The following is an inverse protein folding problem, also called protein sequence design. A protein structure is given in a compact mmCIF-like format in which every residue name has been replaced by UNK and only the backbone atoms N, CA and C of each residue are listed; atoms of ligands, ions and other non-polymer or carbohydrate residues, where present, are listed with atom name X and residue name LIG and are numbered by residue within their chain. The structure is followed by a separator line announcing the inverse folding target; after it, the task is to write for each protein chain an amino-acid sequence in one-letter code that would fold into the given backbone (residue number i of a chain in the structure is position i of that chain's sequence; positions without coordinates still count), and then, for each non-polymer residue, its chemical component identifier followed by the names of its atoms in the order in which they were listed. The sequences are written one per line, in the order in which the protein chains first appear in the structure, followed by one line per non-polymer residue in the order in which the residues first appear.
data_IF_903229136019
#
_entry.id   IF_903229136019
#
_cell.length_a   1.000
_cell.length_b   1.000
_cell.length_c   1.000
_cell.angle_alpha   90.00
_cell.angle_beta   90.00
_cell.angle_gamma   90.00
#
_symmetry.space_group_name_H-M   'P 1'
#
loop_
_entity.id
_entity.type
_entity.pdbx_description
1 polymer ?
#
# COMPACT_ATOMS: atom_id res chain seq x y z
N UNK A 1 39.94 -19.40 15.13
CA UNK A 1 38.31 -20.47 15.05
C UNK A 1 37.23 -19.24 14.66
N UNK A 2 36.97 -17.51 14.43
CA UNK A 2 35.98 -16.98 14.25
C UNK A 2 35.85 -16.97 12.83
N UNK A 3 37.52 -16.73 12.10
CA UNK A 3 37.16 -16.47 10.78
C UNK A 3 36.98 -17.48 10.21
N UNK A 4 37.19 -18.80 10.02
CA UNK A 4 36.78 -19.82 9.28
C UNK A 4 35.20 -19.67 9.09
N UNK A 5 34.86 -20.07 10.17
CA UNK A 5 33.27 -19.64 10.80
C UNK A 5 32.50 -18.42 9.89
N UNK A 6 33.19 -17.19 10.22
CA UNK A 6 32.48 -16.38 9.34
C UNK A 6 32.73 -16.67 7.49
N UNK A 7 33.95 -17.08 6.89
CA UNK A 7 33.80 -17.37 5.96
C UNK A 7 32.91 -18.21 4.96
N UNK A 8 32.56 -19.68 6.36
CA UNK A 8 31.59 -20.31 5.45
C UNK A 8 30.37 -19.65 5.71
N UNK A 9 29.84 -18.93 6.56
CA UNK A 9 28.57 -18.37 7.23
C UNK A 9 28.51 -17.40 5.54
N UNK A 10 29.70 -16.47 4.97
CA UNK A 10 29.80 -15.96 3.87
C UNK A 10 29.39 -16.71 2.48
N UNK A 11 30.11 -17.66 2.58
CA UNK A 11 29.91 -18.81 1.04
C UNK A 11 28.08 -19.30 1.19
N UNK A 12 27.54 -19.60 2.36
CA UNK A 12 26.38 -19.73 2.61
C UNK A 12 25.07 -18.88 2.14
N UNK A 13 25.58 -17.52 2.07
CA UNK A 13 25.08 -16.91 1.67
C UNK A 13 24.61 -15.92 0.52
N UNK A 14 26.53 -16.59 0.23
CA UNK A 14 26.43 -16.47 -1.47
C UNK A 14 25.73 -17.29 -2.46
N UNK A 15 26.11 -18.73 -1.76
CA UNK A 15 25.64 -19.73 -2.54
C UNK A 15 23.81 -19.62 -2.69
N UNK A 16 22.84 -19.18 -1.22
CA UNK A 16 22.07 -18.91 -1.70
C UNK A 16 21.17 -17.42 -2.36
N UNK A 17 21.62 -16.58 -2.73
CA UNK A 17 21.57 -15.37 -3.29
C UNK A 17 22.00 -16.00 -4.73
N UNK A 18 22.97 -16.63 -5.22
CA UNK A 18 23.21 -17.04 -6.53
C UNK A 18 21.85 -18.60 -7.04
N UNK A 19 21.44 -19.06 -6.06
CA UNK A 19 19.97 -19.86 -6.25
C UNK A 19 18.96 -19.06 -6.77
N UNK A 20 19.11 -18.15 -5.87
CA UNK A 20 17.70 -16.95 -6.13
C UNK A 20 18.12 -16.19 -7.25
N UNK A 21 19.36 -15.85 -7.86
CA UNK A 21 19.32 -15.42 -9.14
C UNK A 21 19.78 -16.12 -9.98
N UNK A 22 19.78 -17.50 -10.01
CA UNK A 22 19.49 -17.94 -11.33
C UNK A 22 18.08 -18.62 -11.43
N UNK A 23 17.39 -18.12 -10.40
CA UNK A 23 15.84 -18.54 -10.31
C UNK A 23 14.76 -17.40 -10.88
N UNK A 24 15.27 -16.21 -10.93
CA UNK A 24 14.50 -15.25 -11.13
C UNK A 24 15.51 -14.48 -12.83
N UNK A 25 16.66 -15.44 -13.11
CA UNK A 25 17.46 -15.10 -14.53
C UNK A 25 16.25 -15.04 -15.72
N UNK A 26 16.28 -13.97 -16.66
CA UNK A 26 15.21 -14.62 -18.03
C UNK A 26 16.25 -15.86 -18.59
N UNK A 27 14.78 -16.58 -18.54
CA UNK A 27 15.14 -17.97 -19.18
C UNK A 27 14.62 -17.45 -20.81
N UNK A 28 15.37 -18.21 -21.75
CA UNK A 28 15.33 -18.28 -23.21
C UNK A 28 14.23 -18.24 -23.87
N UNK A 29 13.38 -19.16 -22.71
CA UNK A 29 11.93 -19.76 -23.30
C UNK A 29 11.02 -17.93 -23.37
N UNK A 30 11.86 -17.27 -22.11
CA UNK A 30 10.72 -16.23 -22.03
C UNK A 30 10.09 -15.44 -23.20
N UNK A 31 11.15 -15.30 -24.13
CA UNK A 31 10.96 -15.08 -25.57
C UNK A 31 10.76 -13.27 -25.42
N UNK A 32 10.25 -12.22 -26.65
CA UNK A 32 10.24 -10.52 -26.42
C UNK A 32 9.28 -10.50 -25.88
N UNK A 33 9.43 -9.20 -24.58
CA UNK A 33 8.35 -8.75 -24.18
C UNK A 33 6.99 -8.66 -24.85
N UNK A 34 6.24 -9.35 -24.63
CA UNK A 34 4.35 -9.27 -25.32
C UNK A 34 4.06 -8.46 -24.43
N UNK A 35 3.76 -6.87 -24.91
CA UNK A 35 3.06 -5.77 -24.69
C UNK A 35 1.43 -6.93 -24.37
N UNK A 36 0.90 -6.61 -23.65
CA UNK A 36 -0.67 -7.24 -23.31
C UNK A 36 -1.08 -6.19 -24.51
N UNK A 37 -1.65 -7.46 -25.67
CA UNK A 37 -2.70 -6.68 -26.76
C UNK A 37 -3.80 -5.64 -26.15
N UNK A 38 -3.15 -4.20 -26.69
CA UNK A 38 -4.32 -3.10 -26.64
C UNK A 38 -5.68 -3.00 -26.80
N UNK A 39 -5.91 -4.37 -27.42
CA UNK A 39 -7.53 -4.48 -27.93
C UNK A 39 -8.33 -5.12 -27.24
N UNK A 40 -8.07 -5.54 -25.69
CA UNK A 40 -8.49 -5.17 -24.97
C UNK A 40 -7.70 -4.83 -23.59
N UNK A 41 -8.49 -3.64 -23.01
CA UNK A 41 -8.21 -3.09 -21.65
C UNK A 41 -8.81 -3.35 -20.97
N UNK A 42 -7.76 -4.25 -19.97
CA UNK A 42 -8.06 -4.99 -18.88
C UNK A 42 -8.66 -3.18 -18.19
N UNK A 43 -9.62 -3.77 -17.30
CA UNK A 43 -10.11 -2.58 -16.69
C UNK A 43 -9.12 -2.58 -15.41
N UNK A 44 -8.85 -1.51 -14.70
CA UNK A 44 -7.75 -1.25 -13.19
C UNK A 44 -8.73 -0.93 -11.95
N UNK A 45 -8.78 -2.04 -11.49
CA UNK A 45 -9.27 -1.92 -10.03
C UNK A 45 -7.84 -1.27 -9.19
N UNK A 46 -8.38 -0.21 -8.47
CA UNK A 46 -7.19 0.15 -6.86
C UNK A 46 -7.62 -0.51 -5.68
N UNK A 47 -7.47 -1.18 -4.93
CA UNK A 47 -8.07 -1.21 -3.36
C UNK A 47 -6.93 -0.66 -2.97
N UNK A 48 -7.00 0.76 -2.00
CA UNK A 48 -6.60 1.37 -1.10
C UNK A 48 -6.32 1.21 0.08
N UNK A 49 -5.79 0.82 1.01
CA UNK A 49 -5.89 0.66 2.37
C UNK A 49 -5.58 1.61 3.24
N UNK A 50 -6.34 1.97 4.08
CA UNK A 50 -6.29 3.05 5.10
C UNK A 50 -6.62 2.75 6.38
N UNK A 51 -5.50 2.99 7.47
CA UNK A 51 -5.35 2.80 8.76
C UNK A 51 -6.07 3.64 9.51
N UNK A 52 -6.58 4.94 8.97
CA UNK A 52 -7.46 6.29 9.16
C UNK A 52 -7.79 7.37 7.89
N UNK A 53 -8.41 8.21 8.12
CA UNK A 53 -8.90 9.14 7.85
C UNK A 53 -7.55 10.03 7.57
N UNK A 54 -6.55 10.06 6.91
CA UNK A 54 -5.04 10.86 7.29
C UNK A 54 -4.63 11.48 5.59
N UNK A 55 -3.68 12.24 5.86
CA UNK A 55 -3.06 12.73 4.56
C UNK A 55 -2.69 12.13 3.69
N UNK A 56 -1.58 11.11 4.45
CA UNK A 56 -0.99 9.52 3.63
C UNK A 56 -2.35 9.52 3.11
N UNK A 57 -3.34 8.63 3.56
CA UNK A 57 -4.45 7.91 3.07
C UNK A 57 -4.98 8.74 1.53
N UNK A 58 -5.80 10.31 2.13
CA UNK A 58 -5.67 11.23 0.23
C UNK A 58 -4.84 10.75 -0.29
N UNK A 59 -3.79 10.93 -0.32
CA UNK A 59 -2.24 10.84 -0.97
C UNK A 59 -2.54 9.59 -2.33
N UNK A 60 -2.84 8.34 -1.25
CA UNK A 60 -2.67 7.19 -1.60
C UNK A 60 -4.05 6.95 -2.26
N UNK A 61 -5.20 7.24 -1.98
CA UNK A 61 -6.46 7.72 -2.99
C UNK A 61 -6.34 8.18 -4.52
N UNK A 62 -5.62 9.27 -4.34
CA UNK A 62 -5.38 10.21 -5.37
C UNK A 62 -4.56 9.88 -6.34
N UNK A 63 -3.65 9.00 -5.89
CA UNK A 63 -2.76 8.30 -6.71
C UNK A 63 -3.52 7.24 -7.58
N UNK A 64 -4.27 6.38 -6.45
CA UNK A 64 -5.11 5.24 -7.37
C UNK A 64 -5.62 5.62 -8.23
N UNK A 65 -6.92 7.01 -7.79
CA UNK A 65 -7.68 7.21 -9.24
C UNK A 65 -6.28 8.02 -10.28
N UNK A 66 -5.29 7.99 -9.99
CA UNK A 66 -4.17 9.03 -11.20
C UNK A 66 -4.29 7.32 -12.60
N UNK A 67 -4.92 6.38 -12.14
CA UNK A 67 -4.25 4.98 -13.35
C UNK A 67 -5.36 4.65 -13.26
N UNK A 68 -6.19 3.94 -12.22
CA UNK A 68 -7.54 3.05 -12.01
C UNK A 68 -8.60 3.68 -12.38
N UNK A 69 -9.36 2.74 -13.03
CA UNK A 69 -10.87 3.13 -13.65
C UNK A 69 -11.82 3.00 -12.53
N UNK A 70 -11.68 2.14 -11.44
CA UNK A 70 -12.07 2.42 -10.16
C UNK A 70 -11.50 2.03 -9.24
N UNK A 71 -11.70 3.01 -7.76
CA UNK A 71 -10.94 2.36 -6.69
C UNK A 71 -11.94 2.43 -5.55
N UNK A 72 -11.31 1.26 -4.43
CA UNK A 72 -12.45 0.95 -3.31
C UNK A 72 -11.10 1.31 -2.36
N UNK A 73 -11.36 2.23 -1.25
CA UNK A 73 -11.20 3.00 0.10
C UNK A 73 -11.72 1.96 1.11
N UNK A 74 -10.70 1.02 1.93
CA UNK A 74 -10.79 0.21 2.80
C UNK A 74 -10.18 0.84 4.39
N UNK A 75 -11.36 0.58 4.81
CA UNK A 75 -10.68 0.78 6.68
C UNK A 75 -11.37 -0.35 7.10
N UNK A 76 -10.80 -1.18 7.93
CA UNK A 76 -11.10 -2.43 8.95
C UNK A 76 -10.96 -1.30 10.39
N UNK A 77 -12.36 -1.14 10.63
CA UNK A 77 -13.01 -1.01 11.86
C UNK A 77 -12.82 -1.87 13.29
N UNK A 78 -11.98 -1.17 14.38
CA UNK A 78 -11.75 -2.26 15.43
C UNK A 78 -13.01 -1.81 16.46
N UNK A 79 -14.05 -0.73 15.76
CA UNK A 79 -15.45 -0.57 17.07
C UNK A 79 -16.47 0.18 15.96
N UNK A 80 -17.53 -0.89 15.32
CA UNK A 80 -18.71 -0.49 14.70
C UNK A 80 -18.95 1.13 15.06
N UNK A 81 -19.04 1.64 16.31
CA UNK A 81 -19.94 3.28 16.33
C UNK A 81 -18.77 4.06 15.62
N UNK A 82 -17.66 3.76 15.30
CA UNK A 82 -16.70 4.66 14.44
C UNK A 82 -17.32 4.51 12.92
N UNK A 83 -18.07 3.91 12.15
CA UNK A 83 -18.65 3.77 10.82
C UNK A 83 -19.25 4.92 10.93
N UNK A 84 -20.14 5.62 11.51
CA UNK A 84 -20.97 7.03 11.04
C UNK A 84 -20.52 7.86 10.96
N UNK A 85 -18.97 8.40 12.29
CA UNK A 85 -18.33 9.42 12.15
C UNK A 85 -17.15 9.33 11.00
N UNK A 86 -16.98 8.37 10.58
CA UNK A 86 -15.82 8.27 9.44
C UNK A 86 -16.84 8.22 8.47
N UNK A 87 -17.50 7.70 7.64
CA UNK A 87 -18.81 8.19 6.68
C UNK A 87 -19.03 9.76 6.67
N UNK A 88 -18.91 10.75 7.47
CA UNK A 88 -19.60 11.61 7.49
C UNK A 88 -18.34 12.20 7.39
N UNK A 89 -17.08 11.76 7.87
CA UNK A 89 -15.87 12.57 7.51
C UNK A 89 -15.22 12.24 6.23
N UNK A 90 -15.85 11.10 5.30
CA UNK A 90 -15.15 10.64 3.99
C UNK A 90 -16.04 11.50 3.24
N UNK A 91 -17.23 11.75 3.43
CA UNK A 91 -18.48 12.24 2.68
C UNK A 91 -18.25 13.86 2.31
N UNK A 92 -17.26 14.42 3.15
CA UNK A 92 -16.84 15.79 3.53
C UNK A 92 -15.47 16.23 2.63
N UNK A 93 -14.50 14.84 2.68
CA UNK A 93 -13.35 15.36 2.25
C UNK A 93 -13.01 14.63 0.49
N UNK A 94 -14.03 13.27 0.24
CA UNK A 94 -13.68 12.57 -0.67
C UNK A 94 -14.45 13.57 -1.85
N UNK A 95 -15.57 14.29 -1.66
CA UNK A 95 -15.98 14.90 -3.11
C UNK A 95 -17.12 14.12 -3.70
N UNK A 96 -18.43 14.28 -4.00
CA UNK A 96 -19.17 13.46 -3.92
C UNK A 96 -19.50 13.40 -5.62
N UNK A 97 -18.35 13.50 -6.86
CA UNK A 97 -18.28 13.91 -7.85
C UNK A 97 -17.63 12.42 -8.72
N UNK A 98 -17.39 11.63 -8.23
CA UNK A 98 -17.27 10.19 -8.75
C UNK A 98 -17.12 9.56 -8.74
N UNK A 99 -18.37 8.88 -9.66
CA UNK A 99 -18.92 7.31 -9.34
C UNK A 99 -17.99 6.17 -9.01
N UNK A 100 -16.98 6.65 -9.70
CA UNK A 100 -15.35 5.59 -9.46
C UNK A 100 -14.79 5.46 -7.99
N UNK A 101 -15.24 6.33 -7.10
CA UNK A 101 -14.21 6.00 -5.44
C UNK A 101 -15.71 5.91 -4.80
N UNK A 102 -15.41 4.53 -4.26
CA UNK A 102 -16.42 3.72 -3.03
C UNK A 102 -15.37 4.03 -1.68
N UNK A 103 -16.14 3.89 -0.24
CA UNK A 103 -15.54 3.76 0.56
C UNK A 103 -16.43 2.46 1.02
N UNK A 104 -15.32 1.17 1.29
CA UNK A 104 -15.53 0.41 2.21
C UNK A 104 -15.37 -0.06 3.89
N UNK A 105 -16.35 0.06 4.85
CA UNK A 105 -15.82 -0.08 6.25
C UNK A 105 -15.51 -1.73 6.30
N UNK A 106 -14.89 -2.03 6.80
CA UNK A 106 -14.61 -3.65 7.71
C UNK A 106 -14.89 -3.75 8.70
N UNK A 107 -15.40 -4.29 9.26
CA UNK A 107 -15.83 -4.74 10.77
C UNK A 107 -14.92 -5.96 11.09
N UNK A 108 -14.04 -6.03 12.22
CA UNK A 108 -13.06 -6.53 12.84
C UNK A 108 -14.04 -6.94 14.41
N UNK A 109 -14.19 -7.85 14.88
CA UNK A 109 -14.74 -8.34 15.97
C UNK A 109 -13.22 -8.63 17.05
N UNK A 110 -11.91 -9.17 16.18
CA UNK A 110 -10.93 -9.45 17.46
C UNK A 110 -9.71 -8.36 16.92
N UNK A 111 -9.80 -7.49 16.54
CA UNK A 111 -8.96 -6.00 16.58
C UNK A 111 -7.79 -6.49 15.70
N UNK A 112 -8.00 -7.42 14.56
CA UNK A 112 -7.06 -8.22 13.78
C UNK A 112 -7.80 -7.40 12.28
N UNK A 113 -6.97 -6.40 11.81
CA UNK A 113 -6.82 -5.33 10.39
C UNK A 113 -6.88 -6.00 9.63
N UNK A 114 -5.70 -7.30 9.65
CA UNK A 114 -4.88 -7.96 8.58
C UNK A 114 -6.28 -8.77 7.62
N UNK A 115 -6.53 -9.55 8.87
CA UNK A 115 -7.39 -11.23 8.11
C UNK A 115 -8.89 -10.21 7.60
N UNK A 116 -9.49 -9.67 7.49
CA UNK A 116 -10.70 -9.08 6.78
C UNK A 116 -10.73 -7.95 5.54
N UNK A 117 -9.43 -7.30 6.11
CA UNK A 117 -9.07 -6.87 4.77
C UNK A 117 -8.57 -7.93 3.18
N UNK A 118 -7.36 -8.78 4.27
CA UNK A 118 -6.52 -9.72 2.70
C UNK A 118 -8.49 -10.69 2.33
N UNK A 119 -9.13 -10.96 3.13
CA UNK A 119 -10.71 -11.73 2.97
C UNK A 119 -11.51 -10.92 2.05
N UNK A 120 -11.51 -9.38 2.08
CA UNK A 120 -11.88 -8.67 1.26
C UNK A 120 -11.07 -8.55 -0.02
N UNK A 121 -10.08 -8.30 -0.19
CA UNK A 121 -9.19 -8.29 -1.55
C UNK A 121 -9.14 -9.50 -2.84
N UNK A 122 -9.32 -10.63 -1.69
CA UNK A 122 -9.54 -12.30 -2.12
C UNK A 122 -11.11 -11.83 -3.36
N UNK A 123 -11.84 -11.97 -2.25
CA UNK A 123 -13.07 -11.92 -2.05
C UNK A 123 -13.25 -11.04 -3.87
N UNK A 124 -12.83 -9.59 -4.29
CA UNK A 124 -12.62 -8.65 -4.77
C UNK A 124 -12.21 -9.07 -6.34
N UNK A 125 -10.95 -9.64 -6.06
CA UNK A 125 -10.14 -10.49 -7.02
C UNK A 125 -11.14 -11.72 -7.72
N UNK A 126 -11.78 -12.13 -7.17
CA UNK A 126 -12.46 -13.09 -7.77
C UNK A 126 -13.61 -13.34 -8.27
N UNK A 127 -14.52 -12.05 -8.19
CA UNK A 127 -15.93 -10.87 -8.46
C UNK A 127 -15.57 -9.69 -9.56
N UNK A 128 -14.17 -9.69 -9.44
CA UNK A 128 -13.46 -8.77 -11.05
C UNK A 128 -11.94 -9.79 -11.52
N UNK A 129 -12.39 -10.75 -12.18
CA UNK A 129 -11.32 -11.66 -12.75
C UNK A 129 -11.22 -11.20 -14.17
N UNK A 130 -11.48 -9.95 -14.83
CA UNK A 130 -11.67 -9.37 -16.02
C UNK A 130 -10.89 -7.98 -15.77
N UNK A 131 -10.32 -7.42 -14.52
CA UNK A 131 -9.47 -6.73 -14.19
C UNK A 131 -8.28 -6.94 -13.33
N UNK A 132 -7.63 -5.87 -13.45
CA UNK A 132 -6.26 -5.87 -13.05
C UNK A 132 -6.06 -5.60 -11.55
N UNK A 133 -6.35 -6.41 -10.26
CA UNK A 133 -6.54 -5.46 -9.22
C UNK A 133 -5.01 -4.95 -8.44
N UNK A 134 -4.91 -3.80 -8.70
CA UNK A 134 -4.02 -3.52 -7.45
C UNK A 134 -4.31 -2.70 -6.55
N UNK A 135 -3.16 -3.16 -5.40
CA UNK A 135 -3.64 -2.99 -3.80
C UNK A 135 -2.50 -1.52 -3.64
N UNK A 136 -3.35 -0.44 -2.97
CA UNK A 136 -2.38 0.80 -2.50
C UNK A 136 -2.01 1.09 -1.31
N UNK A 137 -1.14 1.01 -0.56
CA UNK A 137 -0.74 1.11 1.08
C UNK A 137 0.08 2.30 0.77
N UNK A 138 -0.42 3.54 2.07
CA UNK A 138 0.29 4.51 1.77
C UNK A 138 1.01 4.13 3.54
N UNK A 139 2.30 4.86 3.36
CA UNK A 139 3.30 4.53 4.38
C UNK A 139 4.03 6.06 4.42
N UNK A 140 3.94 6.13 5.68
CA UNK A 140 4.18 7.38 6.35
C UNK A 140 6.01 7.04 6.61
N UNK A 141 6.37 8.34 6.52
CA UNK A 141 8.23 8.55 6.62
C UNK A 141 8.41 9.58 7.19
N UNK A 142 8.47 9.18 8.80
CA UNK A 142 9.13 10.21 9.70
C UNK A 142 10.72 10.68 9.70
N UNK A 143 11.11 11.42 9.97
CA UNK A 143 12.56 11.62 9.81
C UNK A 143 13.40 10.62 10.07
N UNK A 144 12.72 10.02 12.05
CA UNK A 144 13.50 8.94 12.86
C UNK A 144 13.28 7.94 12.00
N UNK A 145 14.13 6.91 12.13
CA UNK A 145 14.08 5.24 11.40
C UNK A 145 13.60 4.71 12.62
N UNK A 146 13.48 4.71 14.16
CA UNK A 146 12.94 4.37 15.17
C UNK A 146 11.57 4.36 14.42
N UNK A 147 10.84 5.63 14.34
CA UNK A 147 9.79 6.11 14.29
C UNK A 147 8.92 5.82 13.12
N UNK A 148 9.60 5.43 12.36
CA UNK A 148 9.30 4.67 10.98
C UNK A 148 8.91 3.19 10.57
N UNK A 149 9.76 2.52 11.54
CA UNK A 149 9.73 1.38 11.56
C UNK A 149 8.49 1.09 13.15
N UNK A 150 8.42 2.02 13.81
CA UNK A 150 6.84 1.60 14.35
C UNK A 150 5.66 2.01 13.56
N UNK A 151 5.89 3.35 12.96
CA UNK A 151 4.81 3.64 12.51
C UNK A 151 4.07 2.50 11.12
N UNK A 152 4.63 2.22 10.98
CA UNK A 152 4.85 1.30 9.48
C UNK A 152 4.62 -0.36 9.77
N UNK A 153 4.10 -0.80 11.15
CA UNK A 153 4.42 -2.21 11.31
C UNK A 153 3.19 -2.78 10.64
N UNK A 154 1.75 -2.14 10.89
CA UNK A 154 0.93 -2.87 10.23
C UNK A 154 0.67 -2.91 8.44
N UNK A 155 1.10 -1.92 7.78
CA UNK A 155 1.77 -1.89 6.51
C UNK A 155 2.68 -3.09 6.17
N UNK A 156 3.74 -3.31 6.62
CA UNK A 156 4.49 -4.07 6.27
C UNK A 156 4.05 -5.71 6.62
N UNK A 157 2.96 -5.78 8.19
CA UNK A 157 2.50 -7.28 8.19
C UNK A 157 1.58 -7.33 7.16
N UNK A 158 0.45 -6.07 6.73
CA UNK A 158 -0.46 -6.56 5.46
C UNK A 158 0.61 -6.83 4.34
N UNK A 159 1.70 -6.54 3.76
CA UNK A 159 2.48 -6.62 2.86
C UNK A 159 2.93 -8.35 2.76
N UNK A 160 3.32 -8.29 3.96
CA UNK A 160 3.67 -9.79 4.37
C UNK A 160 2.60 -11.21 3.63
N UNK A 161 1.73 -10.63 5.07
CA UNK A 161 0.46 -11.31 4.26
C UNK A 161 0.20 -11.66 3.20
N UNK A 162 0.01 -11.13 2.62
CA UNK A 162 -0.30 -10.67 0.77
C UNK A 162 0.39 -10.87 -0.17
N UNK A 163 1.82 -10.90 0.56
CA UNK A 163 2.62 -11.64 -0.52
C UNK A 163 3.18 -13.11 -1.01
N UNK A 164 2.33 -13.92 -0.14
CA UNK A 164 2.10 -15.51 0.20
C UNK A 164 1.65 -16.20 -1.72
N UNK A 165 0.72 -14.97 -1.71
CA UNK A 165 -0.17 -14.75 -3.33
C UNK A 165 0.94 -14.06 -4.48
N UNK A 166 0.91 -14.71 -5.68
CA UNK A 166 1.86 -14.49 -6.48
C UNK A 166 1.24 -13.52 -7.98
N UNK A 167 -0.12 -13.22 -7.96
CA UNK A 167 -0.75 -13.00 -8.71
C UNK A 167 -0.95 -11.01 -8.65
N UNK A 168 -0.91 -10.92 -7.82
CA UNK A 168 -1.33 -9.44 -7.24
C UNK A 168 0.07 -8.49 -7.33
N UNK A 169 -0.71 -7.25 -7.83
CA UNK A 169 0.24 -5.69 -8.17
C UNK A 169 0.45 -4.79 -6.07
N UNK A 170 1.42 -4.74 -5.96
CA UNK A 170 1.23 -4.06 -4.84
C UNK A 170 2.15 -2.36 -5.61
N UNK A 171 1.02 -1.20 -4.82
CA UNK A 171 2.24 -0.14 -4.79
C UNK A 171 1.99 1.00 -3.38
N UNK A 172 2.98 0.84 -3.09
CA UNK A 172 3.42 1.70 -2.10
C UNK A 172 3.73 3.26 -2.17
N UNK A 173 2.78 3.83 -1.46
CA UNK A 173 2.57 5.44 -1.89
C UNK A 173 3.24 6.43 -0.23
N UNK A 174 4.10 6.67 -0.53
CA UNK A 174 5.45 7.32 0.67
C UNK A 174 4.91 8.91 0.55
N UNK A 175 4.37 9.09 1.95
CA UNK A 175 4.20 10.19 2.69
C UNK A 175 5.68 11.04 3.72
N UNK A 176 6.17 11.86 3.17
CA UNK A 176 6.96 12.71 4.00
C UNK A 176 6.30 13.05 5.51
N UNK A 177 6.49 13.32 6.41
CA UNK A 177 5.68 14.05 7.76
C UNK A 177 6.35 15.28 7.49
N UNK A 178 5.95 16.21 7.17
CA UNK A 178 6.07 18.07 7.21
C UNK A 178 6.91 17.83 8.59
N UNK A 179 7.74 19.02 9.11
CA UNK A 179 8.59 18.72 9.90
C UNK A 179 7.36 20.11 10.68
N UNK A 180 7.14 20.94 10.12
CA UNK A 180 6.58 22.02 10.76
C UNK A 180 4.69 21.65 10.46
N UNK A 181 4.02 22.15 11.41
CA UNK A 181 2.40 21.85 11.49
C UNK A 181 2.15 22.95 10.67
N UNK A 182 0.86 22.48 10.49
CA UNK A 182 0.06 22.90 9.46
C UNK A 182 -0.19 24.18 9.74
N UNK A 183 0.32 25.36 9.29
CA UNK A 183 -0.31 26.93 9.85
C UNK A 183 0.42 27.37 10.75
N UNK A 184 2.33 26.66 10.66
CA UNK A 184 2.83 28.40 11.55
C UNK A 184 3.10 28.87 10.06
N UNK A 185 2.66 30.16 10.00
CA UNK A 185 2.59 31.09 8.92
C UNK A 185 4.24 31.19 8.80
N UNK A 186 5.07 31.74 8.13
CA UNK A 186 6.35 32.09 8.02
C UNK A 186 6.98 33.48 8.99
N UNK A 187 7.20 33.12 10.05
CA UNK A 187 7.92 34.48 11.47
C UNK A 187 8.02 35.61 9.85
N UNK A 188 7.58 36.76 10.05
CA UNK A 188 8.76 37.55 8.73
C UNK A 188 9.36 38.14 9.71
N UNK A 189 11.08 37.66 8.71
CA UNK A 189 11.94 38.15 9.17
C UNK A 189 12.18 39.63 9.23
N UNK A 190 12.15 40.07 11.10
CA UNK A 190 12.09 41.69 10.79
C UNK A 190 13.69 41.93 10.13
N UNK A 191 13.01 42.79 9.27
CA UNK A 191 14.03 43.85 8.47
C UNK A 191 14.81 44.85 9.86
N UNK A 192 15.70 44.13 9.94
CA UNK A 192 16.63 45.50 10.66
C UNK A 192 17.06 46.70 9.93
N UNK A 193 16.60 47.78 10.19
CA UNK A 193 17.38 49.18 9.96
C UNK A 193 18.71 49.09 10.27
#
# INVERSE_FOLDING_TARGET
IAIPLLVWGLAGIRRRYREVYEAIAPDEAMGPLQLLPRDRPLGHHAIVWMAALSRPSFEAVRYACSFADSVTAVIVLANPEQAGPISSAWDRYAGLETGALDLVLLESPFSSTIGPFCDFVMETERLRSDCITTVVMPVAIPRDRLDAMLLNQRALSLLAALANDHSRVFSIVRYFIPTEPPGASPHPSGTME
#
